data_IF_721706100265
#
_entry.id   IF_721706100265
#
_cell.length_a   1.000
_cell.length_b   1.000
_cell.length_c   1.000
_cell.angle_alpha   90.00
_cell.angle_beta   90.00
_cell.angle_gamma   90.00
#
_symmetry.space_group_name_H-M   'P 1'
#
loop_
_entity.id
_entity.type
_entity.pdbx_description
1 polymer ?
#
# COMPACT_ATOMS: atom_id res chain seq x y z
N UNK A 1 -16.12 16.07 4.40
CA UNK A 1 -16.07 15.09 3.56
C UNK A 1 -15.59 13.98 4.09
N UNK A 2 -16.67 13.10 4.95
CA UNK A 2 -15.52 11.67 5.53
C UNK A 2 -15.47 10.94 3.79
N UNK A 3 -14.31 10.70 4.23
CA UNK A 3 -13.52 9.84 2.86
C UNK A 3 -13.98 8.43 3.58
N UNK A 4 -15.12 7.37 3.04
CA UNK A 4 -14.79 6.56 3.79
C UNK A 4 -14.54 5.19 2.40
N UNK A 5 -13.73 4.11 2.70
CA UNK A 5 -13.36 3.02 2.05
C UNK A 5 -14.53 2.15 1.62
N UNK A 6 -14.83 2.12 0.27
CA UNK A 6 -15.68 0.90 -0.01
C UNK A 6 -15.77 -0.20 0.62
N UNK A 7 -16.38 -1.17 1.01
CA UNK A 7 -16.36 -2.63 1.45
C UNK A 7 -15.85 -3.22 -0.21
N UNK A 8 -14.89 -3.99 -0.08
CA UNK A 8 -14.31 -5.12 -1.05
C UNK A 8 -13.40 -4.47 -1.39
N UNK A 9 -13.06 -2.99 -1.17
CA UNK A 9 -11.86 -2.34 -1.68
C UNK A 9 -10.60 -2.50 -1.17
N UNK A 10 -9.70 -2.88 -2.19
CA UNK A 10 -8.51 -3.82 -1.67
C UNK A 10 -7.72 -2.29 -0.98
N UNK A 11 -6.90 -2.55 -0.14
CA UNK A 11 -6.27 -1.35 0.50
C UNK A 11 -4.73 -2.15 1.31
N UNK A 12 -3.98 -1.17 1.25
CA UNK A 12 -2.83 -1.29 2.28
C UNK A 12 -2.77 -1.03 3.63
N UNK A 13 -2.46 -2.41 4.84
CA UNK A 13 -2.71 -1.84 5.61
C UNK A 13 -1.39 -1.84 6.35
N UNK A 14 -0.90 -0.46 6.87
CA UNK A 14 -0.09 -0.22 8.20
C UNK A 14 0.35 -1.44 9.44
N UNK A 15 0.99 -2.18 9.63
CA UNK A 15 1.29 -3.20 11.11
C UNK A 15 2.32 -2.30 11.95
N UNK A 16 2.37 -2.60 12.74
CA UNK A 16 3.16 -2.83 13.86
C UNK A 16 4.29 -2.86 13.85
N UNK A 17 4.77 -3.53 12.64
CA UNK A 17 6.30 -3.98 12.22
C UNK A 17 6.83 -2.33 11.75
N UNK A 18 5.40 -1.73 10.97
CA UNK A 18 6.07 -0.76 10.16
C UNK A 18 6.03 -1.28 8.76
N UNK A 19 5.57 -2.49 8.07
CA UNK A 19 5.65 -2.78 6.99
C UNK A 19 3.96 -2.95 6.69
N UNK A 20 3.61 -3.36 5.43
CA UNK A 20 2.31 -2.92 4.66
C UNK A 20 1.77 -4.15 4.14
N UNK A 21 0.64 -4.34 4.97
CA UNK A 21 -0.30 -5.57 4.03
C UNK A 21 -1.33 -5.50 3.62
N UNK A 22 -1.64 -6.39 2.21
CA UNK A 22 -2.45 -6.20 1.39
C UNK A 22 -3.83 -7.07 2.28
N UNK A 23 -4.81 -6.23 1.65
CA UNK A 23 -5.83 -6.75 2.59
C UNK A 23 -7.11 -5.83 1.64
N UNK A 24 -8.30 -6.60 1.72
CA UNK A 24 -9.68 -6.48 1.47
C UNK A 24 -10.33 -5.77 2.24
N UNK A 25 -11.17 -4.75 2.40
CA UNK A 25 -12.29 -4.33 3.46
C UNK A 25 -13.43 -5.15 3.44
N UNK A 26 -13.48 -6.01 4.42
CA UNK A 26 -14.63 -6.77 5.05
C UNK A 26 -15.65 -6.00 5.34
N UNK A 27 -15.60 -5.12 6.01
CA UNK A 27 -16.64 -4.47 6.72
C UNK A 27 -16.44 -3.02 7.09
N UNK A 28 -17.02 -1.84 7.07
CA UNK A 28 -16.92 -0.47 7.88
C UNK A 28 -17.50 -0.93 9.40
N UNK A 29 -16.70 -0.44 10.41
CA UNK A 29 -17.28 -0.74 11.62
C UNK A 29 -17.65 1.08 11.96
N UNK A 30 -18.66 1.21 12.88
CA UNK A 30 -19.57 2.49 13.28
C UNK A 30 -18.82 3.20 13.84
N UNK A 31 -17.81 2.80 14.63
CA UNK A 31 -16.38 3.90 15.35
C UNK A 31 -15.76 4.70 14.25
N UNK A 32 -15.73 3.99 12.55
CA UNK A 32 -15.02 4.89 11.81
C UNK A 32 -13.70 3.99 11.87
N UNK A 33 -13.38 3.00 11.98
CA UNK A 33 -12.64 1.51 11.55
C UNK A 33 -13.00 0.76 10.63
N UNK A 34 -12.39 -0.43 10.14
CA UNK A 34 -12.73 -1.38 8.85
C UNK A 34 -11.84 -2.53 9.64
N UNK A 35 -13.01 -3.88 9.23
CA UNK A 35 -12.52 -5.01 8.97
C UNK A 35 -11.98 -5.44 7.60
N UNK A 36 -10.55 -5.62 7.52
CA UNK A 36 -9.30 -6.07 6.90
C UNK A 36 -9.04 -7.51 7.00
N UNK A 37 -9.60 -8.25 5.82
CA UNK A 37 -9.25 -9.22 5.90
C UNK A 37 -7.91 -9.66 4.55
N UNK A 38 -6.70 -9.93 5.19
CA UNK A 38 -5.18 -9.64 4.71
C UNK A 38 -5.66 -11.03 3.50
N UNK A 39 -4.49 -10.97 2.74
CA UNK A 39 -4.44 -12.14 1.72
C UNK A 39 -3.64 -13.65 1.89
N UNK A 40 -2.99 -13.86 3.22
CA UNK A 40 -2.48 -14.22 3.70
C UNK A 40 -3.75 -15.15 4.91
N UNK A 41 -4.90 -14.58 5.07
CA UNK A 41 -5.68 -15.42 5.77
C UNK A 41 -5.99 -14.74 6.78
N UNK A 42 -5.20 -13.57 7.47
CA UNK A 42 -5.48 -12.91 8.67
C UNK A 42 -6.43 -11.69 8.57
N UNK A 43 -6.82 -11.51 9.72
CA UNK A 43 -8.04 -10.30 9.76
C UNK A 43 -7.72 -9.45 10.40
N UNK A 44 -7.46 -8.18 10.40
CA UNK A 44 -7.90 -6.83 10.84
C UNK A 44 -9.32 -6.41 11.59
N UNK A 45 -9.54 -6.46 12.65
CA UNK A 45 -10.95 -6.57 13.10
C UNK A 45 -10.99 -4.24 13.01
N UNK A 46 -10.06 -3.73 13.34
CA UNK A 46 -10.18 -2.18 14.23
C UNK A 46 -9.11 -1.66 13.23
N UNK A 47 -9.01 -1.66 11.80
CA UNK A 47 -8.02 -0.51 10.89
C UNK A 47 -8.67 0.58 11.20
N UNK A 48 -7.64 1.57 11.58
CA UNK A 48 -8.11 2.50 11.46
C UNK A 48 -7.93 3.18 9.57
N UNK A 49 -8.57 4.49 9.39
CA UNK A 49 -8.41 4.76 8.09
C UNK A 49 -7.29 5.19 8.10
N UNK A 50 -6.80 5.95 8.71
CA UNK A 50 -4.98 6.30 8.85
C UNK A 50 -3.91 5.55 9.02
N UNK A 51 -4.34 3.91 8.69
CA UNK A 51 -3.37 3.03 8.54
C UNK A 51 -3.65 2.49 7.26
N UNK A 52 -4.81 2.72 6.52
CA UNK A 52 -5.43 2.04 5.24
C UNK A 52 -5.25 3.15 4.32
N UNK A 53 -4.01 2.48 3.55
CA UNK A 53 -4.05 3.17 2.14
C UNK A 53 -4.67 2.56 0.81
N UNK A 54 -4.61 3.12 -0.10
CA UNK A 54 -5.09 3.09 -1.19
C UNK A 54 -4.21 1.96 -1.97
N UNK A 55 -4.63 0.82 -2.33
CA UNK A 55 -3.14 0.10 -2.99
C UNK A 55 -2.39 0.48 -4.32
N UNK A 56 -1.14 0.58 -4.59
CA UNK A 56 -0.95 0.65 -5.86
C UNK A 56 -0.87 -0.27 -7.09
N UNK A 57 -1.58 0.82 -8.24
CA UNK A 57 -2.26 -0.54 -9.26
C UNK A 57 -0.72 -0.52 -10.19
N UNK A 58 -0.21 -1.45 -11.01
CA UNK A 58 0.43 -1.37 -11.87
C UNK A 58 0.24 -0.55 -13.01
N UNK A 59 0.88 -0.11 -13.38
CA UNK A 59 1.28 1.41 -14.07
C UNK A 59 0.97 2.80 -13.59
N UNK A 60 0.54 2.34 -12.49
CA UNK A 60 0.37 3.92 -11.57
C UNK A 60 1.22 4.72 -11.64
N UNK A 61 1.65 5.91 -11.82
CA UNK A 61 3.26 6.86 -11.72
C UNK A 61 3.21 7.25 -10.14
N UNK A 62 4.34 7.46 -9.79
CA UNK A 62 4.71 7.00 -8.19
C UNK A 62 5.90 7.71 -8.09
N UNK A 63 6.35 8.65 -7.08
CA UNK A 63 7.92 8.84 -6.52
C UNK A 63 8.19 8.00 -5.75
N UNK A 64 9.23 7.06 -5.88
CA UNK A 64 9.90 6.34 -5.04
C UNK A 64 11.08 6.68 -4.40
N UNK A 65 11.59 6.41 -2.89
CA UNK A 65 12.89 6.87 -2.29
C UNK A 65 13.77 6.14 -2.88
N UNK A 66 14.82 6.51 -3.30
CA UNK A 66 16.17 6.17 -3.84
C UNK A 66 17.44 5.89 -2.56
N UNK A 67 17.92 4.96 -1.72
CA UNK A 67 18.28 5.51 -0.53
C UNK A 67 20.22 5.30 -0.75
N UNK A 68 20.63 5.09 -2.34
CA UNK A 68 21.68 5.37 -2.77
C UNK A 68 22.09 6.72 -2.89
N UNK A 69 21.11 7.71 -3.78
CA UNK A 69 20.90 8.86 -3.94
C UNK A 69 19.99 9.79 -2.69
N UNK A 70 19.37 9.13 -1.90
CA UNK A 70 18.94 9.97 -0.62
C UNK A 70 17.39 10.63 -1.18
N UNK A 71 16.77 10.79 -2.35
CA UNK A 71 16.16 11.23 -2.99
C UNK A 71 14.92 10.43 -3.61
N UNK A 72 13.68 11.49 -4.41
CA UNK A 72 12.28 10.54 -4.26
C UNK A 72 12.54 10.70 -6.37
N UNK A 73 13.06 9.66 -6.67
CA UNK A 73 12.95 9.38 -8.26
C UNK A 73 11.34 8.50 -8.83
N UNK A 74 11.12 10.01 -10.18
CA UNK A 74 9.64 8.89 -10.29
C UNK A 74 10.41 7.78 -11.19
N UNK A 75 8.39 7.36 -10.72
CA UNK A 75 9.07 6.12 -11.63
C UNK A 75 7.49 5.30 -11.73
N UNK A 76 6.75 3.83 -12.01
CA UNK A 76 5.73 3.62 -12.35
C UNK A 76 5.90 2.30 -11.38
N UNK A 77 4.93 1.50 -11.13
CA UNK A 77 4.77 0.50 -10.87
C UNK A 77 4.50 -0.24 -11.32
N UNK A 78 5.32 -0.99 -11.43
CA UNK A 78 5.87 -2.46 -12.64
C UNK A 78 5.05 -3.76 -12.21
N UNK A 79 4.97 -4.02 -10.94
CA UNK A 79 4.30 -5.06 -10.39
C UNK A 79 3.88 -5.06 -8.69
N UNK A 80 2.93 -5.63 -8.45
CA UNK A 80 2.90 -5.68 -7.05
C UNK A 80 3.24 -7.23 -6.77
N UNK A 81 3.92 -7.18 -5.26
CA UNK A 81 4.78 -8.75 -5.29
C UNK A 81 4.17 -9.15 -4.54
N UNK A 82 2.47 -8.67 -3.70
CA UNK A 82 1.80 -9.13 -2.67
C UNK A 82 2.17 -9.84 -1.42
N UNK A 83 3.62 -9.27 -0.96
CA UNK A 83 4.09 -9.71 0.47
C UNK A 83 3.53 -8.08 1.10
N UNK A 84 3.53 -6.96 0.16
CA UNK A 84 3.83 -5.36 0.88
C UNK A 84 4.64 -4.76 0.34
N UNK A 85 5.42 -5.21 -0.74
CA UNK A 85 6.38 -4.31 -1.92
C UNK A 85 6.14 -4.02 -3.08
N UNK A 86 6.38 -3.24 -3.80
CA UNK A 86 5.82 -3.04 -4.81
C UNK A 86 7.38 -2.83 -6.16
N UNK A 87 7.11 -3.54 -7.39
CA UNK A 87 8.34 -3.45 -8.06
C UNK A 87 7.96 -2.10 -9.04
N UNK A 88 9.02 -1.13 -8.91
CA UNK A 88 9.36 0.08 -9.24
C UNK A 88 10.14 0.31 -10.49
N UNK A 89 9.40 0.86 -11.64
CA UNK A 89 9.77 1.06 -12.84
C UNK A 89 10.79 2.88 -13.10
N UNK A 90 11.62 2.94 -12.74
CA UNK A 90 12.32 4.67 -12.51
C UNK A 90 12.27 4.73 -14.14
N UNK A 91 12.46 5.98 -14.50
CA UNK A 91 12.04 6.91 -16.06
C UNK A 91 13.65 6.83 -16.38
N UNK A 92 14.92 6.46 -15.63
CA UNK A 92 15.93 6.17 -15.94
C UNK A 92 16.72 5.25 -16.40
N UNK A 93 15.81 4.27 -16.10
CA UNK A 93 15.94 2.82 -16.57
C UNK A 93 16.07 1.52 -15.68
N UNK A 94 16.88 2.34 -13.99
CA UNK A 94 16.22 1.50 -13.03
C UNK A 94 15.04 0.96 -12.49
N UNK A 95 15.17 -0.42 -11.58
CA UNK A 95 14.40 -1.01 -11.65
C UNK A 95 14.63 -1.33 -9.81
N UNK A 96 13.57 -1.19 -8.98
CA UNK A 96 13.49 -1.68 -7.98
C UNK A 96 12.43 -2.55 -7.46
N UNK A 97 13.02 -3.91 -7.27
CA UNK A 97 11.75 -4.87 -6.98
C UNK A 97 10.74 -4.79 -5.70
N UNK A 98 11.67 -4.36 -4.91
CA UNK A 98 11.02 -4.52 -3.47
C UNK A 98 10.89 -3.19 -2.80
N UNK A 99 10.25 -1.74 -3.69
CA UNK A 99 9.81 -1.04 -3.11
C UNK A 99 9.30 -0.95 -1.66
N UNK A 100 9.35 -1.03 -0.57
CA UNK A 100 8.39 -0.22 0.81
C UNK A 100 7.13 0.61 0.42
N UNK A 101 5.91 0.67 0.57
CA UNK A 101 5.08 1.30 0.26
C UNK A 101 5.27 2.72 1.02
N UNK A 102 6.33 2.45 2.41
CA UNK A 102 6.66 3.84 2.61
C UNK A 102 7.27 4.95 1.89
N UNK A 103 7.80 3.92 1.41
CA UNK A 103 9.18 5.04 0.41
C UNK A 103 8.60 5.42 -1.05
N UNK A 104 7.18 5.34 -1.59
CA UNK A 104 6.50 5.22 -2.46
C UNK A 104 5.66 6.54 -2.25
N UNK A 105 5.26 7.55 -2.64
CA UNK A 105 3.89 8.99 -3.04
C UNK A 105 3.69 9.26 -4.25
#
# INVERSE_FOLDING_TARGET
MHSTIDVAARVDCLFDDGEYYRGSVAAANADGTYRIVFDDGDIRHDAPLSDLLSPLLPGTRVSCYFPSEADYFPGVIGADNGDGTYHIRYDDGDELESASRRDIR
#
